data_IF_854465149641
#
_entry.id   IF_854465149641
#
_cell.length_a   1.000
_cell.length_b   1.000
_cell.length_c   1.000
_cell.angle_alpha   90.00
_cell.angle_beta   90.00
_cell.angle_gamma   90.00
#
_symmetry.space_group_name_H-M   'P 1'
#
loop_
_entity.id
_entity.type
_entity.pdbx_description
1 polymer ?
#
# COMPACT_ATOMS: atom_id res chain seq x y z
N UNK A 1 11.32 0.28 -19.56
CA UNK A 1 10.85 -1.10 -19.06
C UNK A 1 10.66 0.12 -17.47
N UNK A 2 9.65 -0.76 -16.76
CA UNK A 2 9.32 -0.27 -15.70
C UNK A 2 9.67 -0.49 -14.26
N UNK A 3 10.38 0.93 -13.50
CA UNK A 3 10.77 1.15 -12.24
C UNK A 3 9.97 1.71 -11.04
N UNK A 4 10.27 0.70 -10.21
CA UNK A 4 9.64 1.24 -9.08
C UNK A 4 10.53 1.86 -8.13
N UNK A 5 10.31 3.20 -7.74
CA UNK A 5 10.73 3.57 -6.58
C UNK A 5 10.50 3.37 -5.47
N UNK A 6 11.19 2.89 -4.15
CA UNK A 6 9.85 2.60 -3.40
C UNK A 6 10.85 2.60 -1.73
N UNK A 7 9.99 2.29 -0.63
CA UNK A 7 10.29 1.64 0.56
C UNK A 7 9.82 0.11 0.44
N UNK A 8 10.72 -0.94 0.87
CA UNK A 8 9.78 -2.17 1.12
C UNK A 8 8.57 -2.12 1.75
N UNK A 9 8.58 -1.19 2.92
CA UNK A 9 7.49 -1.52 3.70
C UNK A 9 6.50 -0.69 3.93
N UNK A 10 6.38 0.61 2.86
CA UNK A 10 5.66 1.47 2.90
C UNK A 10 4.08 1.00 2.37
N UNK A 11 3.12 1.08 2.58
CA UNK A 11 1.81 0.55 2.05
C UNK A 11 1.45 0.94 0.84
N UNK A 12 1.69 2.01 0.10
CA UNK A 12 1.35 2.61 -0.70
C UNK A 12 2.45 2.05 -1.79
N UNK A 13 4.01 1.70 -1.68
CA UNK A 13 4.35 1.41 -2.46
C UNK A 13 4.59 -0.51 -2.64
N UNK A 14 4.07 -0.98 -1.67
CA UNK A 14 3.07 -2.24 -1.87
C UNK A 14 2.15 -2.39 -2.38
N UNK A 15 1.13 -1.45 -2.73
CA UNK A 15 0.36 -1.06 -3.92
C UNK A 15 0.74 -1.58 -4.80
N UNK A 16 1.48 -0.69 -5.52
CA UNK A 16 2.20 -0.21 -6.72
C UNK A 16 2.49 -1.65 -7.02
N UNK A 17 3.67 -1.66 -6.39
CA UNK A 17 4.07 -3.78 -6.80
C UNK A 17 3.60 -4.41 -6.81
N UNK A 18 2.06 -4.69 -5.94
CA UNK A 18 1.44 -5.57 -6.71
C UNK A 18 0.72 -5.56 -7.47
N UNK A 19 0.23 -4.43 -7.76
CA UNK A 19 -0.48 -3.91 -9.07
C UNK A 19 0.79 -4.22 -10.23
N UNK A 20 2.31 -4.28 -10.24
CA UNK A 20 3.26 -4.24 -11.30
C UNK A 20 3.81 -6.19 -11.21
N UNK A 21 3.51 -6.69 -10.01
CA UNK A 21 3.39 -7.88 -9.96
C UNK A 21 2.15 -8.94 -10.55
N UNK A 22 0.75 -8.01 -10.48
CA UNK A 22 -0.10 -9.11 -10.98
C UNK A 22 -0.19 -8.55 -12.33
N UNK A 23 0.06 -7.61 -13.11
CA UNK A 23 0.33 -7.38 -15.09
C UNK A 23 1.42 -8.63 -15.01
N UNK A 24 2.00 -9.32 -14.59
CA UNK A 24 2.90 -10.70 -14.84
C UNK A 24 4.35 -9.94 -16.01
N UNK A 25 4.37 -8.51 -16.04
CA UNK A 25 5.55 -7.71 -16.50
C UNK A 25 6.81 -7.78 -16.15
N UNK A 26 7.74 -7.35 -16.81
CA UNK A 26 9.51 -7.60 -15.95
C UNK A 26 9.52 -6.14 -15.44
N UNK A 27 9.47 -5.78 -14.12
CA UNK A 27 9.77 -4.50 -13.39
C UNK A 27 10.91 -4.36 -12.87
N UNK A 28 11.88 -3.52 -12.75
CA UNK A 28 12.72 -2.95 -11.62
C UNK A 28 12.84 -2.33 -10.27
N UNK A 29 13.10 -3.01 -9.14
CA UNK A 29 12.73 -2.58 -8.31
C UNK A 29 13.73 -1.54 -7.52
N UNK A 30 14.06 -0.15 -6.88
CA UNK A 30 15.00 1.19 -6.49
C UNK A 30 14.31 1.08 -5.39
N UNK A 31 15.17 0.64 -4.56
CA UNK A 31 14.88 0.76 -2.21
C UNK A 31 15.70 2.17 -2.24
N UNK A 32 15.42 3.20 -1.91
CA UNK A 32 15.89 4.38 -1.70
C UNK A 32 15.90 4.30 0.27
N UNK A 33 16.73 4.63 0.15
CA UNK A 33 17.38 4.78 1.97
C UNK A 33 16.28 5.89 2.27
N UNK A 34 15.64 5.99 3.54
CA UNK A 34 14.90 6.72 4.04
C UNK A 34 15.44 7.90 4.38
N UNK A 35 16.41 8.23 4.69
CA UNK A 35 17.46 9.37 4.75
C UNK A 35 17.96 10.25 3.99
N UNK A 36 17.76 9.69 2.40
CA UNK A 36 18.43 10.10 1.18
C UNK A 36 17.54 9.83 -0.34
N UNK A 37 16.68 11.23 -0.22
CA UNK A 37 16.04 11.34 -1.27
C UNK A 37 16.46 11.53 -2.54
N UNK A 38 17.93 12.10 -2.92
CA UNK A 38 18.53 12.74 -3.90
C UNK A 38 17.63 12.31 -5.01
N UNK A 39 17.92 11.06 -5.63
CA UNK A 39 17.31 9.99 -6.40
C UNK A 39 15.89 10.66 -6.64
N UNK A 40 15.09 10.42 -5.71
CA UNK A 40 13.46 10.86 -6.24
C UNK A 40 13.59 12.51 -6.35
N UNK A 41 14.21 13.31 -5.41
CA UNK A 41 14.43 14.43 -5.93
C UNK A 41 14.72 15.02 -7.30
N UNK A 42 16.10 14.27 -7.47
CA UNK A 42 16.23 14.42 -8.91
C UNK A 42 15.41 13.93 -10.04
N UNK A 43 15.01 13.03 -10.07
CA UNK A 43 14.20 11.93 -11.20
C UNK A 43 12.65 12.81 -11.65
N UNK A 44 11.90 13.51 -10.13
CA UNK A 44 10.81 14.52 -10.08
C UNK A 44 11.11 15.58 -10.32
N UNK A 45 12.38 15.99 -10.90
CA UNK A 45 12.65 17.44 -11.10
C UNK A 45 12.18 19.04 -10.08
N UNK A 46 12.54 18.29 -8.80
CA UNK A 46 12.52 18.92 -7.86
C UNK A 46 11.32 18.68 -6.83
N UNK A 47 9.95 18.32 -8.17
CA UNK A 47 8.30 18.50 -7.06
C UNK A 47 8.25 17.30 -6.31
N UNK A 48 8.83 16.92 -5.78
CA UNK A 48 8.39 15.36 -5.01
C UNK A 48 9.41 15.22 -4.02
N UNK A 49 9.06 14.65 -3.10
CA UNK A 49 10.18 13.40 -2.46
C UNK A 49 9.42 12.38 -1.67
N UNK A 50 8.75 12.11 -1.63
CA UNK A 50 8.08 11.12 -0.95
C UNK A 50 8.31 9.61 -2.59
N UNK A 51 7.90 8.26 -2.00
CA UNK A 51 7.61 7.15 -2.63
C UNK A 51 6.17 6.90 -2.77
N UNK A 52 5.38 5.95 -3.07
CA UNK A 52 5.90 5.35 -4.54
C UNK A 52 6.45 6.25 -5.22
N UNK A 53 7.54 6.02 -6.59
CA UNK A 53 7.28 6.67 -7.71
C UNK A 53 7.75 6.05 -9.08
N UNK A 54 7.29 5.96 -9.82
CA UNK A 54 6.96 4.97 -11.09
C UNK A 54 7.94 5.83 -11.69
N UNK A 55 8.32 4.87 -12.91
CA UNK A 55 9.67 5.53 -13.74
C UNK A 55 9.44 4.63 -15.19
N UNK A 56 8.84 4.89 -16.31
CA UNK A 56 9.09 4.75 -17.49
C UNK A 56 9.23 5.28 -18.63
N UNK A 57 10.70 4.87 -18.69
CA UNK A 57 11.50 5.55 -19.53
C UNK A 57 11.89 6.83 -19.41
N UNK A 58 11.01 7.85 -20.56
CA UNK A 58 11.58 9.36 -20.11
C UNK A 58 10.34 10.12 -19.25
N UNK A 59 9.26 9.29 -18.35
CA UNK A 59 7.81 9.49 -18.20
C UNK A 59 8.09 9.16 -16.79
N UNK A 60 8.15 10.03 -15.56
CA UNK A 60 8.18 10.11 -13.85
C UNK A 60 6.78 10.30 -13.69
N UNK A 61 6.21 9.16 -13.10
CA UNK A 61 4.88 9.49 -12.17
C UNK A 61 4.96 9.13 -11.01
N UNK A 62 4.70 9.78 -10.42
CA UNK A 62 3.89 10.07 -8.70
C UNK A 62 3.23 11.14 -8.19
N UNK A 63 2.71 10.85 -6.94
CA UNK A 63 1.48 11.79 -6.53
C UNK A 63 1.61 12.78 -6.90
N UNK A 64 0.74 13.76 -7.66
CA UNK A 64 0.04 15.12 -7.23
C UNK A 64 -0.50 15.74 -6.12
N UNK A 65 -1.45 14.94 -5.12
CA UNK A 65 -2.21 15.64 -4.12
C UNK A 65 -1.72 14.41 -2.85
N UNK A 66 -1.96 14.66 -2.13
CA UNK A 66 -2.59 13.36 -1.02
C UNK A 66 -3.56 12.95 -0.70
N UNK A 67 -4.46 12.99 -1.80
CA UNK A 67 -5.31 12.19 -1.67
C UNK A 67 -5.76 12.03 -3.06
N UNK A 68 -4.62 11.22 -3.99
CA UNK A 68 -4.24 11.17 -5.28
C UNK A 68 -4.43 9.43 -5.54
N UNK A 69 -4.14 9.01 -7.00
CA UNK A 69 -4.10 7.44 -7.41
C UNK A 69 -3.68 7.89 -8.62
N UNK A 70 -2.79 8.72 -8.77
CA UNK A 70 -1.50 8.88 -10.35
C UNK A 70 -1.12 7.64 -10.64
N UNK A 71 -0.36 7.42 -9.77
CA UNK A 71 0.76 6.26 -10.05
C UNK A 71 0.28 5.12 -10.65
N UNK A 72 -0.98 4.80 -9.50
CA UNK A 72 -1.80 3.47 -9.92
C UNK A 72 -2.46 3.75 -11.47
N UNK A 73 -3.56 4.69 -11.39
CA UNK A 73 -4.49 5.04 -12.93
C UNK A 73 -3.14 5.07 -13.97
N UNK A 74 -1.85 5.48 -14.02
CA UNK A 74 -0.75 5.46 -14.66
C UNK A 74 -0.35 4.41 -15.37
N UNK A 75 -0.24 3.13 -14.52
CA UNK A 75 0.01 1.47 -14.11
C UNK A 75 -1.37 1.44 -14.78
N UNK A 76 -2.74 1.65 -14.39
CA UNK A 76 -3.68 1.05 -15.00
C UNK A 76 -3.65 0.93 -16.39
N UNK A 77 -3.83 2.36 -16.90
CA UNK A 77 -3.81 2.37 -18.02
C UNK A 77 -2.59 2.43 -19.33
N UNK A 78 -1.08 1.91 -18.64
CA UNK A 78 -0.34 1.68 -19.67
C UNK A 78 0.03 0.26 -19.39
N UNK A 79 -0.80 -0.64 -18.93
CA UNK A 79 -1.11 -1.74 -18.66
C UNK A 79 -1.97 -2.31 -18.78
N UNK A 80 -3.10 -1.74 -19.68
CA UNK A 80 -4.47 -2.15 -19.46
C UNK A 80 -5.36 -3.25 -19.03
N UNK A 81 -5.04 -3.03 -17.23
CA UNK A 81 -5.18 -3.78 -16.32
C UNK A 81 -6.63 -3.51 -15.77
N UNK A 82 -7.46 -2.36 -16.44
CA UNK A 82 -9.25 -2.80 -16.04
C UNK A 82 -9.51 -2.57 -14.09
N UNK A 83 -8.38 -1.70 -13.56
CA UNK A 83 -8.74 -1.25 -12.25
C UNK A 83 -9.54 -0.81 -12.22
N UNK A 84 -9.97 0.78 -12.89
CA UNK A 84 -10.55 1.72 -12.44
C UNK A 84 -11.57 2.07 -14.01
N UNK A 85 -12.34 0.87 -13.74
CA UNK A 85 -13.45 0.86 -14.23
C UNK A 85 -14.57 2.38 -14.58
N UNK A 86 -14.86 2.83 -15.37
CA UNK A 86 -15.81 4.26 -15.25
C UNK A 86 -17.56 3.96 -14.67
N UNK A 87 -17.82 2.75 -14.54
CA UNK A 87 -18.83 2.34 -13.85
C UNK A 87 -18.52 1.92 -12.17
N UNK A 88 -17.51 1.68 -11.63
CA UNK A 88 -17.27 2.17 -10.59
C UNK A 88 -16.50 3.29 -9.76
N UNK A 89 -15.99 3.95 -10.26
CA UNK A 89 -14.93 5.00 -10.15
C UNK A 89 -16.20 5.74 -9.23
N UNK A 90 -17.03 5.96 -9.01
CA UNK A 90 -17.47 6.97 -7.22
C UNK A 90 -17.59 5.88 -6.28
N UNK A 91 -17.68 4.53 -6.57
CA UNK A 91 -17.73 3.55 -5.39
C UNK A 91 -16.45 3.22 -4.77
N UNK A 92 -15.57 2.98 -6.00
CA UNK A 92 -14.32 2.88 -5.46
C UNK A 92 -13.42 4.65 -5.10
N UNK A 93 -13.98 5.45 -4.85
CA UNK A 93 -13.25 6.52 -4.50
C UNK A 93 -13.49 6.74 -3.01
N UNK A 94 -15.20 6.28 -2.75
CA UNK A 94 -15.42 5.93 -1.36
C UNK A 94 -15.07 4.91 -0.97
N UNK A 95 -14.66 3.73 -0.98
CA UNK A 95 -13.93 2.70 -0.77
C UNK A 95 -12.30 2.91 -0.30
N UNK A 96 -11.90 3.79 -0.89
CA UNK A 96 -9.80 4.35 -1.50
C UNK A 96 -9.98 4.78 0.10
N UNK A 97 -10.76 5.75 -0.11
CA UNK A 97 -10.93 7.12 1.51
C UNK A 97 -10.47 6.56 2.55
N UNK A 98 -11.96 5.64 2.20
CA UNK A 98 -11.96 4.73 3.80
C UNK A 98 -10.91 3.68 4.05
N UNK A 99 -10.51 3.16 3.34
CA UNK A 99 -9.37 2.12 3.62
C UNK A 99 -7.70 2.49 3.83
N UNK A 100 -7.62 4.00 2.97
CA UNK A 100 -6.47 4.99 3.77
C UNK A 100 -6.61 5.87 5.34
N UNK A 101 -7.67 6.23 5.44
CA UNK A 101 -7.97 6.82 6.40
C UNK A 101 -8.50 5.65 7.87
N UNK A 102 -8.83 4.67 7.29
CA UNK A 102 -9.71 3.58 8.53
C UNK A 102 -8.55 2.66 8.89
N UNK A 103 -8.45 2.25 7.70
CA UNK A 103 -7.35 0.86 7.48
C UNK A 103 -5.53 1.30 7.86
N UNK A 104 -5.20 1.73 7.05
CA UNK A 104 -3.84 2.30 6.75
C UNK A 104 -3.32 2.77 8.08
N UNK A 105 -3.96 3.83 9.06
CA UNK A 105 -3.59 4.49 9.97
C UNK A 105 -2.96 3.23 10.93
N UNK A 106 -4.18 1.97 11.80
CA UNK A 106 -3.70 1.15 12.81
C UNK A 106 -2.81 0.39 11.91
N UNK A 107 -2.94 -0.10 10.49
CA UNK A 107 -1.57 -1.06 10.19
C UNK A 107 -0.52 -0.09 10.28
N UNK A 108 -0.18 0.79 9.60
CA UNK A 108 1.19 1.38 9.94
C UNK A 108 1.57 1.47 11.14
N UNK A 109 0.97 2.09 12.16
CA UNK A 109 1.08 2.10 13.73
C UNK A 109 1.49 1.14 14.38
N UNK A 110 0.74 -0.16 14.29
CA UNK A 110 1.23 -1.27 14.63
C UNK A 110 2.51 -2.21 13.71
N UNK A 111 3.04 -1.64 12.39
CA UNK A 111 4.08 -2.12 12.14
C UNK A 111 5.00 -1.54 12.87
N UNK A 112 4.94 -0.19 12.30
CA UNK A 112 6.41 1.26 13.13
C UNK A 112 6.56 0.94 14.25
N UNK A 113 6.12 -0.09 15.04
CA UNK A 113 6.70 -0.35 16.40
C UNK A 113 7.45 -1.37 16.77
N UNK A 114 7.69 -1.59 15.15
CA UNK A 114 8.94 -2.89 14.84
C UNK A 114 9.84 -2.10 14.29
N UNK A 115 9.74 -0.70 13.83
CA UNK A 115 10.74 -0.28 12.92
C UNK A 115 12.37 -0.66 12.98
N UNK A 116 12.77 -0.78 14.17
CA UNK A 116 14.09 -0.86 13.96
C UNK A 116 14.76 -2.55 13.30
N UNK A 117 13.81 -3.73 12.84
CA UNK A 117 13.85 -4.55 12.59
C UNK A 117 13.75 -5.06 10.91
N UNK A 118 13.00 -3.62 10.24
CA UNK A 118 13.57 -3.24 9.32
C UNK A 118 13.79 -1.89 8.50
N UNK A 119 14.12 -1.12 9.09
CA UNK A 119 15.12 0.20 8.73
C UNK A 119 16.25 0.23 9.37
N UNK A 120 17.14 0.40 7.96
CA UNK A 120 18.25 0.14 8.51
C UNK A 120 19.51 1.03 9.35
N UNK A 121 20.51 0.54 10.13
CA UNK A 121 20.83 1.53 11.23
C UNK A 121 21.22 2.55 11.01
N UNK A 122 21.88 3.21 9.74
CA UNK A 122 21.98 4.47 9.47
C UNK A 122 20.97 5.27 8.95
N UNK A 123 19.89 4.78 8.76
CA UNK A 123 18.47 5.69 8.87
C UNK A 123 17.50 5.79 9.54
N UNK A 124 18.24 5.02 11.35
CA UNK A 124 16.99 5.05 12.32
C UNK A 124 16.86 6.40 12.48
N UNK A 125 17.76 6.99 12.81
CA UNK A 125 17.41 8.77 13.25
C UNK A 125 16.01 9.27 12.31
N UNK A 126 16.63 9.47 10.95
CA UNK A 126 15.50 9.81 10.18
C UNK A 126 14.31 9.26 10.31
N UNK A 127 14.62 8.15 10.42
CA UNK A 127 12.74 7.64 10.43
C UNK A 127 12.40 8.19 11.55
N UNK A 128 12.78 8.07 12.73
CA UNK A 128 12.36 8.22 13.77
C UNK A 128 11.75 9.82 13.97
N UNK A 129 12.79 10.68 13.94
CA UNK A 129 12.66 12.27 13.40
C UNK A 129 11.45 12.46 12.33
N UNK A 130 11.16 11.80 11.48
CA UNK A 130 9.92 11.58 10.19
C UNK A 130 8.51 11.56 10.97
N UNK A 131 8.91 10.05 11.95
CA UNK A 131 7.51 10.00 12.75
C UNK A 131 7.34 11.20 13.67
N UNK A 132 8.16 11.19 14.86
CA UNK A 132 7.58 12.62 15.55
C UNK A 132 7.50 13.68 15.13
N UNK A 133 7.91 14.08 13.60
CA UNK A 133 7.85 15.62 13.21
C UNK A 133 6.01 15.31 12.87
N UNK A 134 5.52 14.12 11.91
CA UNK A 134 4.29 13.90 11.66
C UNK A 134 3.02 14.02 12.71
N UNK A 135 3.79 12.75 13.71
CA UNK A 135 2.79 12.00 14.54
C UNK A 135 2.90 12.96 16.65
N UNK A 136 3.78 13.55 16.45
CA UNK A 136 4.28 14.03 17.90
C UNK A 136 5.68 13.19 18.71
N UNK A 137 6.26 14.05 19.08
CA UNK A 137 7.40 13.34 19.86
C UNK A 137 6.93 11.71 20.71
N UNK A 138 7.27 10.78 20.86
CA UNK A 138 7.45 9.46 21.65
C UNK A 138 6.19 9.11 21.09
N UNK A 139 5.43 9.09 19.44
CA UNK A 139 4.49 8.59 19.05
C UNK A 139 4.55 7.06 18.84
N UNK A 140 6.10 6.61 18.26
CA UNK A 140 6.10 4.98 18.72
C UNK A 140 6.44 4.40 19.94
N UNK A 141 6.35 5.39 21.08
CA UNK A 141 6.01 4.09 22.31
C UNK A 141 4.91 4.34 22.53
N UNK A 142 4.00 5.35 22.25
CA UNK A 142 2.84 5.50 22.63
C UNK A 142 1.89 4.36 21.68
N UNK A 143 2.04 4.27 20.13
CA UNK A 143 1.64 3.06 19.53
C UNK A 143 1.87 1.87 19.86
N UNK A 144 2.76 1.66 20.69
CA UNK A 144 3.59 0.31 21.21
C UNK A 144 2.49 0.21 22.43
N UNK A 145 1.93 1.46 23.26
CA UNK A 145 1.50 1.34 24.46
C UNK A 145 -0.23 0.93 24.18
N UNK A 146 -0.41 1.20 22.69
CA UNK A 146 -1.99 1.40 22.03
C UNK A 146 -2.08 -0.15 21.56
N UNK A 147 -1.23 -1.02 21.41
CA UNK A 147 -1.23 -2.13 20.47
C UNK A 147 -2.65 -2.74 20.66
N UNK A 148 -3.07 -3.01 21.47
CA UNK A 148 -4.32 -3.93 21.96
C UNK A 148 -5.65 -3.00 20.70
N UNK A 149 -5.74 -1.40 21.74
CA UNK A 149 -6.90 -0.61 21.53
C UNK A 149 -6.65 -0.73 19.24
N UNK A 150 -5.47 -0.31 19.31
CA UNK A 150 -5.29 -0.35 17.46
C UNK A 150 -5.66 -1.34 16.58
N UNK A 151 -5.27 -3.00 17.25
CA UNK A 151 -5.81 -3.87 16.94
C UNK A 151 -7.50 -3.91 16.56
N UNK A 152 -8.06 -4.21 17.74
CA UNK A 152 -9.58 -3.59 18.01
C UNK A 152 -10.12 -2.40 16.73
N UNK A 153 -9.18 -1.22 16.88
CA UNK A 153 -9.69 -0.60 15.78
C UNK A 153 -9.61 -0.74 14.29
N UNK A 154 -8.72 -1.85 13.83
CA UNK A 154 -8.08 -2.78 12.79
C UNK A 154 -9.23 -3.49 12.52
N UNK A 155 -9.38 -4.67 13.47
CA UNK A 155 -10.37 -5.60 13.03
C UNK A 155 -11.99 -4.92 13.13
N UNK A 156 -12.64 -3.59 13.60
CA UNK A 156 -13.75 -3.34 13.33
C UNK A 156 -13.63 -2.46 11.77
N UNK A 157 -12.33 -1.99 11.72
CA UNK A 157 -12.60 -1.08 10.18
C UNK A 157 -12.69 -2.25 8.85
N UNK A 158 -11.88 -2.97 9.55
CA UNK A 158 -12.51 -4.55 8.43
C UNK A 158 -13.87 -5.42 8.65
N UNK A 159 -14.40 -5.08 8.87
CA UNK A 159 -15.87 -5.95 8.86
C UNK A 159 -16.58 -5.46 7.90
N UNK A 160 -16.69 -4.36 7.22
CA UNK A 160 -17.42 -4.12 5.81
C UNK A 160 -16.55 -5.00 4.65
N UNK A 161 -15.26 -5.23 4.82
CA UNK A 161 -14.71 -5.75 3.32
C UNK A 161 -14.50 -7.45 4.18
N UNK A 162 -14.97 -8.01 4.54
CA UNK A 162 -15.05 -9.53 5.59
C UNK A 162 -16.43 -9.80 4.86
N UNK A 163 -17.58 -8.98 5.11
CA UNK A 163 -18.76 -9.07 4.27
C UNK A 163 -19.05 -8.65 2.81
N UNK A 164 -18.14 -8.18 2.16
CA UNK A 164 -18.22 -7.77 1.01
C UNK A 164 -17.90 -9.20 0.50
N UNK A 165 -16.74 -9.58 1.16
CA UNK A 165 -15.99 -11.34 0.86
C UNK A 165 -16.52 -12.72 0.95
N UNK A 166 -17.86 -11.87 1.57
CA UNK A 166 -18.81 -13.43 1.90
C UNK A 166 -19.68 -13.58 0.69
N UNK A 167 -20.17 -12.55 -0.38
CA UNK A 167 -20.77 -12.71 -1.74
C UNK A 167 -19.91 -12.92 -3.10
N UNK A 168 -18.87 -12.19 -2.70
CA UNK A 168 -17.79 -12.26 -3.85
C UNK A 168 -16.41 -12.79 -3.55
N UNK A 169 -15.61 -12.98 -4.74
CA UNK A 169 -14.25 -13.27 -4.36
C UNK A 169 -13.55 -11.93 -4.39
N UNK A 170 -13.65 -10.31 -4.50
CA UNK A 170 -13.16 -9.60 -4.74
C UNK A 170 -13.86 -8.65 -3.91
N UNK A 171 -13.36 -7.39 -3.60
CA UNK A 171 -14.83 -6.20 -3.03
C UNK A 171 -15.67 -5.59 -3.66
N UNK A 172 -15.73 -6.01 -5.23
CA UNK A 172 -16.48 -5.43 -5.63
C UNK A 172 -17.08 -5.86 -7.06
N UNK A 173 -16.39 -6.66 -7.52
CA UNK A 173 -16.93 -7.70 -8.53
C UNK A 173 -15.76 -9.39 -8.33
N UNK A 174 -16.12 -9.91 -9.65
CA UNK A 174 -15.64 -10.92 -9.40
C UNK A 174 -14.19 -11.02 -9.94
N UNK A 175 -13.51 -9.91 -10.59
CA UNK A 175 -12.34 -9.70 -10.64
C UNK A 175 -11.65 -8.62 -9.40
N UNK A 176 -10.10 -8.79 -9.34
CA UNK A 176 -9.86 -7.56 -8.40
C UNK A 176 -9.86 -5.99 -9.44
N UNK A 177 -10.35 -5.05 -8.33
CA UNK A 177 -10.50 -3.68 -8.64
C UNK A 177 -8.88 -2.90 -8.43
N UNK A 178 -9.23 -1.69 -8.17
CA UNK A 178 -8.12 -0.59 -7.80
C UNK A 178 -7.93 -0.98 -6.15
N UNK A 179 -9.47 -1.22 -5.52
CA UNK A 179 -9.29 -1.05 -3.85
C UNK A 179 -8.91 -2.29 -3.37
N UNK A 180 -8.90 -3.36 -4.31
CA UNK A 180 -8.39 -4.71 -3.59
C UNK A 180 -7.13 -4.41 -3.47
N UNK A 181 -6.18 -3.82 -4.40
CA UNK A 181 -4.79 -3.87 -4.29
C UNK A 181 -4.52 -2.66 -3.10
N UNK A 182 -5.54 -2.03 -3.02
CA UNK A 182 -5.26 -0.72 -2.08
C UNK A 182 -5.65 -1.71 -0.51
N UNK A 183 -6.14 -2.36 -0.04
CA UNK A 183 -6.61 -2.43 1.06
C UNK A 183 -5.46 -3.89 1.42
N UNK A 184 -5.23 -4.31 0.45
CA UNK A 184 -3.82 -5.87 0.20
C UNK A 184 -2.57 -4.97 0.28
N UNK A 185 -2.45 -3.84 0.17
CA UNK A 185 -1.23 -2.93 -0.11
C UNK A 185 -1.38 -2.05 1.93
N UNK A 186 -2.49 -2.06 2.55
CA UNK A 186 -1.99 -1.69 3.52
C UNK A 186 -2.30 -2.73 4.71
N UNK A 187 -2.61 -4.14 4.66
CA UNK A 187 -2.58 -5.16 5.37
C UNK A 187 -1.35 -5.68 4.96
N UNK A 188 -0.61 -5.71 3.98
CA UNK A 188 0.94 -6.05 3.45
C UNK A 188 2.11 -5.41 4.41
N UNK A 189 1.31 -4.29 4.55
CA UNK A 189 2.72 -3.30 5.84
C UNK A 189 2.36 -3.61 7.08
N UNK A 190 0.51 -4.09 7.98
CA UNK A 190 0.89 -4.34 8.79
C UNK A 190 1.26 -5.94 9.10
N UNK A 191 1.53 -6.71 8.15
CA UNK A 191 2.19 -8.10 8.31
C UNK A 191 3.77 -7.84 8.03
N UNK A 192 3.98 -6.70 7.39
CA UNK A 192 5.55 -6.61 7.34
C UNK A 192 6.57 -7.03 8.48
N UNK A 193 6.15 -6.39 9.37
CA UNK A 193 7.13 -6.89 10.51
C UNK A 193 7.12 -8.30 11.15
N UNK A 194 5.81 -9.57 10.70
CA UNK A 194 5.81 -10.54 10.77
C UNK A 194 5.18 -10.84 12.65
N UNK A 195 5.07 -9.84 13.53
CA UNK A 195 4.39 -9.60 14.86
C UNK A 195 3.31 -10.02 14.92
N UNK A 196 2.41 -9.84 13.35
CA UNK A 196 0.95 -10.16 13.21
C UNK A 196 0.65 -10.90 12.52
N UNK A 197 -1.00 -11.29 12.67
CA UNK A 197 -1.90 -11.75 11.94
C UNK A 197 -3.13 -11.15 11.87
N UNK A 198 -3.62 -11.70 10.62
CA UNK A 198 -4.95 -10.97 10.52
C UNK A 198 -5.81 -11.65 11.03
N UNK A 199 -6.99 -10.76 11.61
CA UNK A 199 -7.50 -11.37 12.91
C UNK A 199 -8.72 -12.28 12.54
N UNK A 200 -8.76 -13.30 13.53
CA UNK A 200 -9.11 -14.65 13.14
C UNK A 200 -11.32 -14.30 12.98
N UNK A 201 -11.90 -13.60 13.53
CA UNK A 201 -13.10 -13.28 13.06
C UNK A 201 -13.36 -12.62 11.74
N UNK A 202 -12.13 -12.31 10.66
CA UNK A 202 -12.11 -12.49 9.28
C UNK A 202 -11.58 -13.41 8.00
N UNK A 203 -12.28 -14.24 8.01
CA UNK A 203 -11.76 -15.72 7.59
C UNK A 203 -11.67 -15.50 5.97
N UNK A 204 -12.51 -14.75 5.85
CA UNK A 204 -12.74 -14.26 4.15
C UNK A 204 -11.61 -13.33 4.20
N UNK A 205 -11.64 -12.75 4.34
CA UNK A 205 -10.60 -11.55 4.12
C UNK A 205 -8.83 -12.33 4.10
N UNK A 206 -9.02 -13.51 5.10
CA UNK A 206 -7.76 -13.84 5.15
C UNK A 206 -7.42 -14.71 4.06
N UNK A 207 -8.38 -15.30 3.58
CA UNK A 207 -8.38 -16.17 2.20
C UNK A 207 -8.52 -15.58 0.92
N UNK A 208 -8.36 -14.22 0.83
CA UNK A 208 -8.98 -13.49 0.13
C UNK A 208 -7.34 -12.55 0.00
N UNK A 209 -6.70 -11.89 1.11
CA UNK A 209 -5.49 -11.85 1.15
C UNK A 209 -4.23 -12.55 0.25
N UNK A 210 -4.62 -14.27 0.65
CA UNK A 210 -3.69 -15.29 0.11
C UNK A 210 -3.72 -15.25 -1.17
N UNK A 211 -5.38 -14.95 -1.51
CA UNK A 211 -5.56 -15.01 -3.24
C UNK A 211 -4.67 -13.86 -3.86
N UNK A 212 -4.97 -12.34 -3.20
CA UNK A 212 -3.73 -11.21 -3.80
C UNK A 212 -2.35 -11.59 -3.75
N UNK A 213 -2.11 -11.80 -3.16
CA UNK A 213 -0.39 -12.09 -2.74
C UNK A 213 0.20 -12.51 -4.58
N UNK A 214 -0.73 -13.66 -4.32
CA UNK A 214 -0.32 -15.46 -5.83
C UNK A 214 -1.06 -14.99 -7.11
N UNK A 215 -1.63 -13.55 -7.42
CA UNK A 215 -2.56 -13.15 -8.02
C UNK A 215 -1.92 -12.88 -9.29
N UNK A 216 -2.15 -13.30 -10.83
CA UNK A 216 -1.50 -12.79 -11.91
C UNK A 216 -2.26 -12.71 -12.53
N UNK A 217 -2.68 -11.63 -13.73
CA UNK A 217 -3.28 -11.49 -14.79
C UNK A 217 -3.48 -12.60 -15.93
N UNK A 218 -4.26 -13.72 -15.81
CA UNK A 218 -4.32 -14.96 -16.64
C UNK A 218 -4.30 -13.60 -18.40
N UNK A 219 -3.47 -14.06 -19.20
CA UNK A 219 -3.70 -13.46 -20.62
C UNK A 219 -4.91 -14.91 -20.92
N UNK A 220 -5.83 -14.70 -21.23
CA UNK A 220 -6.87 -14.99 -22.12
C UNK A 220 -6.15 -14.29 -23.83
N UNK A 221 -5.80 -15.27 -24.25
CA UNK A 221 -5.78 -14.81 -25.79
C UNK A 221 -6.43 -14.98 -26.70
N UNK A 222 -6.82 -13.50 -26.48
CA UNK A 222 -8.07 -12.95 -27.94
C UNK A 222 -7.54 -13.07 -29.20
#
# INVERSE_FOLDING_TARGET
MIELIQFPWSPFCIVQRRILEYSGIPFKITNVPNGDRSLVWKITREQYYAVPVVRDEAVVVFESGENTQDVAKFLDQKLQLGLFPPGWEGVQSILWTHIEDAVETPCFQLNDVYWKEFVPATDRLRFVRHKERKFGRGCLVRWRDQQKDLLKQLERALIPYEQSLMERPFLLTDRPLFVDFDLHGMLSNFLFSNHYKLPRAHPKLAAWHRRMAGLQLTKTHS
#
